data_IF_054710985927
#
_entry.id   IF_054710985927
#
_cell.length_a   1.000
_cell.length_b   1.000
_cell.length_c   1.000
_cell.angle_alpha   90.00
_cell.angle_beta   90.00
_cell.angle_gamma   90.00
#
_symmetry.space_group_name_H-M   'P 1'
#
loop_
_entity.id
_entity.type
_entity.pdbx_description
1 polymer ?
#
# COMPACT_ATOMS: atom_id res chain seq x y z
N UNK A 1 30.25 19.29 46.49
CA UNK A 1 30.06 19.70 45.14
C UNK A 1 31.15 18.81 44.34
N UNK A 2 30.53 17.77 44.10
CA UNK A 2 29.89 17.70 42.96
C UNK A 2 29.23 16.19 42.73
N UNK A 3 27.51 16.46 42.31
CA UNK A 3 26.86 15.43 41.75
C UNK A 3 26.99 15.46 40.20
N UNK A 4 27.28 13.84 39.61
CA UNK A 4 27.38 14.20 38.51
C UNK A 4 27.43 12.26 37.80
N UNK A 5 26.47 11.56 38.23
CA UNK A 5 26.81 10.24 37.56
C UNK A 5 25.40 9.04 37.29
N UNK A 6 24.17 10.04 36.77
CA UNK A 6 22.81 9.19 36.87
C UNK A 6 22.38 9.63 35.74
N UNK A 7 22.91 10.62 34.80
CA UNK A 7 22.54 10.84 33.48
C UNK A 7 22.34 10.43 32.05
N UNK A 8 23.75 9.26 32.45
CA UNK A 8 23.98 8.56 31.21
C UNK A 8 23.16 7.37 30.89
N UNK A 9 22.48 6.62 31.88
CA UNK A 9 21.96 5.84 31.50
C UNK A 9 20.34 5.39 31.02
N UNK A 10 19.63 6.72 31.11
CA UNK A 10 18.26 6.87 30.73
C UNK A 10 18.25 6.79 29.12
N UNK A 11 19.29 7.67 28.34
CA UNK A 11 19.50 7.04 27.33
C UNK A 11 19.90 6.13 26.16
N UNK A 12 19.82 5.04 26.87
CA UNK A 12 19.82 4.08 25.88
C UNK A 12 18.50 2.85 25.77
N UNK A 13 17.80 3.71 26.34
CA UNK A 13 16.16 3.01 26.90
C UNK A 13 15.10 3.27 25.45
N UNK A 14 15.51 4.31 24.79
CA UNK A 14 14.64 4.42 24.04
C UNK A 14 14.90 4.29 22.13
N UNK A 15 16.52 3.34 22.07
CA UNK A 15 16.63 2.69 20.74
C UNK A 15 16.26 1.55 20.70
N UNK A 16 15.14 0.66 21.27
CA UNK A 16 14.51 -0.30 21.48
C UNK A 16 13.17 -0.13 21.41
N UNK A 17 12.08 0.79 20.94
CA UNK A 17 10.90 0.96 20.21
C UNK A 17 11.19 0.95 18.89
N UNK A 18 11.53 -0.78 18.27
CA UNK A 18 11.12 -0.80 17.03
C UNK A 18 9.51 -0.20 16.81
N UNK A 19 8.91 0.20 15.31
CA UNK A 19 7.90 1.05 15.28
C UNK A 19 6.80 0.01 15.26
N UNK A 20 6.72 -0.42 16.51
CA UNK A 20 5.48 -0.97 16.93
C UNK A 20 4.11 -0.34 16.55
N UNK A 21 4.12 0.06 15.79
CA UNK A 21 2.11 0.57 15.88
C UNK A 21 1.30 -0.96 15.17
N UNK A 22 0.57 -0.48 15.64
CA UNK A 22 -0.63 -1.49 15.05
C UNK A 22 -0.90 -1.59 13.83
N UNK A 23 -1.19 -2.41 13.02
CA UNK A 23 -0.70 -3.44 11.83
C UNK A 23 -2.30 -2.48 10.89
N UNK A 24 -1.76 -1.81 10.07
CA UNK A 24 -2.61 -0.87 9.34
C UNK A 24 -3.87 -1.52 8.96
N UNK A 25 -5.11 -1.33 8.38
CA UNK A 25 -6.62 -1.59 8.60
C UNK A 25 -6.64 -1.86 6.58
N UNK A 26 -7.48 -3.14 6.41
CA UNK A 26 -7.33 -3.64 5.42
C UNK A 26 -7.64 -2.61 4.18
N UNK A 27 -8.82 -1.87 4.44
CA UNK A 27 -9.62 -0.49 3.70
C UNK A 27 -8.26 0.06 3.47
N UNK A 28 -7.04 0.75 4.53
CA UNK A 28 -5.64 1.55 4.13
C UNK A 28 -4.83 0.89 3.31
N UNK A 29 -4.62 -0.35 3.64
CA UNK A 29 -3.84 -1.15 2.53
C UNK A 29 -3.85 -0.91 1.26
N UNK A 30 -5.30 -1.29 1.19
CA UNK A 30 -5.90 -0.76 -0.17
C UNK A 30 -6.46 0.22 -1.10
N UNK A 31 -6.48 1.22 0.30
CA UNK A 31 -6.29 2.45 -0.47
C UNK A 31 -5.20 2.95 -0.72
N UNK A 32 -3.51 2.94 -0.12
CA UNK A 32 -2.35 3.21 -0.58
C UNK A 32 -2.00 2.48 -1.93
N UNK A 33 -2.45 1.18 -2.35
CA UNK A 33 -2.16 0.47 -3.40
C UNK A 33 -2.91 1.45 -4.47
N UNK A 34 -4.55 1.58 -4.37
CA UNK A 34 -4.96 2.48 -5.65
C UNK A 34 -4.57 3.52 -5.67
N UNK A 35 -3.90 4.92 -4.74
CA UNK A 35 -3.62 5.27 -4.38
C UNK A 35 -2.26 5.54 -5.39
N UNK A 36 -1.09 4.77 -5.42
CA UNK A 36 -0.24 4.27 -6.01
C UNK A 36 -0.24 3.58 -7.79
N UNK A 37 -1.35 3.21 -7.91
CA UNK A 37 -1.60 3.29 -9.28
C UNK A 37 -2.44 4.21 -9.90
N UNK A 38 -2.88 5.43 -8.96
CA UNK A 38 -3.54 6.38 -9.80
C UNK A 38 -2.74 7.72 -9.80
N UNK A 39 -1.44 7.58 -9.35
CA UNK A 39 -0.85 8.87 -9.22
C UNK A 39 -0.35 9.14 -10.61
N UNK A 40 -0.82 10.67 -11.46
CA UNK A 40 -0.24 10.46 -12.12
C UNK A 40 1.37 11.01 -12.48
N UNK A 41 2.03 10.68 -13.72
CA UNK A 41 1.46 9.66 -15.16
C UNK A 41 1.04 8.58 -14.86
N UNK A 42 -0.42 7.86 -14.73
CA UNK A 42 -0.57 6.67 -14.95
C UNK A 42 -0.07 5.60 -16.06
N UNK A 43 0.08 4.72 -15.63
CA UNK A 43 1.08 3.44 -16.43
C UNK A 43 -0.02 2.95 -17.22
N UNK A 44 -0.24 2.47 -18.29
CA UNK A 44 -0.69 1.40 -19.61
C UNK A 44 -1.56 0.40 -18.79
N UNK A 45 -0.68 -0.42 -17.81
CA UNK A 45 -1.30 -1.09 -17.32
C UNK A 45 -2.43 -1.13 -16.37
N UNK A 46 -2.93 0.20 -15.80
CA UNK A 46 -3.81 0.83 -14.54
C UNK A 46 -4.83 1.73 -16.09
N UNK A 47 -4.18 2.39 -17.03
CA UNK A 47 -5.03 3.00 -18.10
C UNK A 47 -5.54 1.57 -18.71
N UNK A 48 -5.09 1.04 -19.51
CA UNK A 48 -5.92 0.01 -20.58
C UNK A 48 -6.14 -1.23 -19.59
N UNK A 49 -5.13 -1.28 -19.02
CA UNK A 49 -5.53 -3.37 -18.26
C UNK A 49 -6.54 -2.84 -17.37
N UNK A 50 -7.13 -1.76 -16.46
CA UNK A 50 -8.32 -1.68 -15.28
C UNK A 50 -9.19 -0.50 -15.91
N UNK A 51 -8.78 0.56 -17.15
CA UNK A 51 -10.03 1.39 -17.33
C UNK A 51 -10.67 1.75 -16.40
N UNK A 52 -9.94 2.65 -15.19
CA UNK A 52 -10.84 3.21 -14.25
C UNK A 52 -11.22 4.49 -15.06
N UNK A 53 -10.99 4.85 -16.03
CA UNK A 53 -11.80 6.56 -16.66
C UNK A 53 -10.67 7.56 -15.45
N UNK A 54 -11.17 8.57 -15.64
CA UNK A 54 -11.12 10.15 -15.11
C UNK A 54 -10.63 10.15 -13.64
N UNK A 55 -12.33 9.25 -13.39
CA UNK A 55 -11.56 9.30 -11.91
C UNK A 55 -11.00 7.98 -11.20
N UNK A 56 -9.80 7.81 -11.41
CA UNK A 56 -9.10 6.52 -11.07
C UNK A 56 -9.22 6.33 -9.65
N UNK A 57 -9.23 6.89 -8.57
CA UNK A 57 -9.51 6.54 -7.24
C UNK A 57 -10.51 6.00 -6.92
N UNK A 58 -11.53 6.87 -7.18
CA UNK A 58 -13.24 6.84 -7.03
C UNK A 58 -13.79 5.68 -7.56
N UNK A 59 -13.20 5.69 -9.33
CA UNK A 59 -13.94 4.25 -9.80
C UNK A 59 -13.09 3.13 -9.36
N UNK A 60 -11.84 2.86 -8.82
CA UNK A 60 -11.31 1.65 -8.30
C UNK A 60 -11.71 1.15 -7.05
N UNK A 61 -11.98 2.56 -5.69
CA UNK A 61 -12.42 2.28 -4.74
C UNK A 61 -13.87 1.59 -4.82
N UNK A 62 -14.39 2.20 -5.57
CA UNK A 62 -15.92 1.37 -6.27
C UNK A 62 -16.63 0.19 -6.49
N UNK A 63 -14.88 -0.06 -7.24
CA UNK A 63 -15.20 -1.52 -7.78
C UNK A 63 -14.80 -2.66 -6.85
N UNK A 64 -13.84 -2.29 -5.95
CA UNK A 64 -13.18 -3.12 -4.29
C UNK A 64 -13.84 -2.93 -3.20
N UNK A 65 -14.72 -2.15 -2.64
CA UNK A 65 -15.16 -1.84 -1.82
C UNK A 65 -13.91 -1.14 -1.17
N UNK A 66 -12.80 -0.65 -1.38
CA UNK A 66 -11.58 0.07 -0.59
C UNK A 66 -11.82 1.21 -0.15
N UNK A 67 -13.11 1.77 -0.29
CA UNK A 67 -13.95 2.76 -0.27
C UNK A 67 -14.14 3.26 1.33
N UNK A 68 -14.45 1.74 1.90
CA UNK A 68 -15.55 1.71 3.20
C UNK A 68 -13.80 1.58 4.25
N UNK A 69 -14.22 2.14 5.42
CA UNK A 69 -13.37 1.69 6.75
C UNK A 69 -13.81 0.26 7.18
N UNK A 70 -14.81 -0.33 6.92
CA UNK A 70 -15.38 -1.47 6.96
C UNK A 70 -14.42 -2.72 6.40
N UNK A 71 -14.29 -2.11 5.29
CA UNK A 71 -13.09 -3.27 4.36
C UNK A 71 -12.70 -4.35 4.82
N UNK A 72 -12.79 -5.34 4.18
CA UNK A 72 -11.92 -6.99 4.73
C UNK A 72 -11.48 -7.64 3.66
N UNK A 73 -10.24 -8.12 3.28
CA UNK A 73 -9.80 -8.76 1.98
C UNK A 73 -10.70 -9.83 2.27
N UNK A 74 -11.07 -10.80 1.50
CA UNK A 74 -11.73 -11.82 1.07
C UNK A 74 -10.55 -12.95 0.06
N UNK A 75 -10.78 -12.45 -0.97
CA UNK A 75 -10.16 -12.88 -2.33
C UNK A 75 -9.65 -11.89 -3.35
N UNK A 76 -8.21 -11.86 -3.40
CA UNK A 76 -7.27 -12.41 -2.32
C UNK A 76 -7.13 -11.82 -1.27
N UNK A 77 -6.80 -12.84 -0.11
CA UNK A 77 -6.30 -12.64 1.37
C UNK A 77 -5.34 -11.35 1.20
N UNK A 78 -5.39 -10.80 3.19
CA UNK A 78 -4.59 -9.66 2.80
C UNK A 78 -3.00 -10.14 2.91
N UNK A 79 -2.82 -11.05 3.03
CA UNK A 79 -1.07 -11.59 3.42
C UNK A 79 -0.76 -11.69 1.42
N UNK A 80 -1.94 -12.38 0.89
CA UNK A 80 -1.27 -12.70 -0.66
C UNK A 80 -1.45 -11.02 -1.10
N UNK A 81 -2.09 -10.45 -0.97
CA UNK A 81 -1.85 -8.39 -1.53
C UNK A 81 -1.64 -7.83 -0.66
N UNK A 82 -0.73 -8.19 0.12
CA UNK A 82 0.52 -7.37 0.87
C UNK A 82 1.83 -8.01 0.06
N UNK A 83 1.99 -9.42 0.05
CA UNK A 83 3.02 -9.97 -1.52
C UNK A 83 2.74 -9.24 -2.57
N UNK A 84 1.69 -8.96 -3.14
CA UNK A 84 1.95 -8.36 -4.39
C UNK A 84 2.27 -6.58 -4.57
N UNK A 85 1.64 -6.32 -3.66
CA UNK A 85 2.29 -5.06 -3.28
C UNK A 85 3.70 -4.15 -2.95
N UNK A 86 4.53 -5.68 -2.66
CA UNK A 86 5.75 -5.49 -2.50
C UNK A 86 6.37 -4.68 -3.66
N UNK A 87 6.23 -4.98 -5.08
CA UNK A 87 6.35 -4.72 -6.20
C UNK A 87 6.35 -3.15 -6.31
N UNK A 88 5.45 -2.44 -6.17
CA UNK A 88 5.22 -0.87 -5.26
C UNK A 88 5.86 -0.06 -4.76
N UNK A 89 6.32 -0.62 -4.03
CA UNK A 89 6.93 0.02 -2.44
C UNK A 89 8.43 -0.58 -2.87
N UNK A 90 9.09 -0.95 -3.97
CA UNK A 90 10.64 -0.73 -3.74
C UNK A 90 11.62 0.60 -4.32
N UNK A 91 10.70 1.46 -4.56
CA UNK A 91 11.11 2.30 -4.85
C UNK A 91 11.20 3.98 -3.09
N UNK A 92 10.21 3.02 -2.73
CA UNK A 92 10.50 3.67 -1.59
C UNK A 92 9.06 3.58 -0.65
N UNK A 93 8.80 3.84 0.90
CA UNK A 93 7.75 3.70 1.85
C UNK A 93 7.02 4.93 1.54
N UNK A 94 7.02 5.65 1.21
CA UNK A 94 6.66 7.30 0.48
C UNK A 94 5.16 6.66 -0.01
N UNK A 95 4.02 6.98 0.02
CA UNK A 95 2.51 7.05 -0.43
C UNK A 95 2.80 7.81 -1.45
N UNK A 96 3.42 9.05 -1.62
CA UNK A 96 3.14 9.74 -3.06
C UNK A 96 4.22 9.45 -3.81
N UNK A 97 4.83 8.39 -3.70
CA UNK A 97 6.30 8.25 -4.16
C UNK A 97 5.46 7.30 -5.60
N UNK A 98 5.48 7.87 -6.58
CA UNK A 98 5.17 7.37 -8.09
C UNK A 98 5.95 6.05 -8.37
N UNK A 99 5.26 4.80 -8.04
CA UNK A 99 5.98 3.52 -8.86
C UNK A 99 6.46 3.55 -9.93
N UNK A 100 7.60 3.01 -10.28
CA UNK A 100 7.72 2.89 -12.18
C UNK A 100 6.94 2.26 -12.89
N UNK A 101 6.43 2.39 -14.13
CA UNK A 101 5.36 1.34 -14.60
C UNK A 101 6.12 -0.02 -14.91
N UNK A 102 7.20 -0.13 -14.70
CA UNK A 102 7.77 -2.03 -14.70
C UNK A 102 7.78 -2.74 -13.54
N UNK A 103 7.16 -1.73 -12.74
CA UNK A 103 7.24 -2.17 -11.25
C UNK A 103 5.49 -2.40 -11.08
N UNK A 104 4.87 -1.42 -11.81
CA UNK A 104 2.80 -2.16 -11.79
C UNK A 104 3.10 -3.30 -12.89
N UNK A 105 3.32 -3.45 -13.73
CA UNK A 105 3.06 -4.56 -14.09
C UNK A 105 3.85 -5.83 -13.99
N UNK A 106 5.42 -5.47 -12.96
CA UNK A 106 5.37 -6.85 -12.54
C UNK A 106 4.26 -6.91 -11.12
N UNK A 107 4.36 -6.04 -10.74
CA UNK A 107 2.88 -6.39 -9.60
C UNK A 107 1.89 -7.66 -10.72
N UNK A 108 1.23 -6.73 -11.76
CA UNK A 108 0.17 -7.70 -12.22
C UNK A 108 0.22 -9.27 -13.03
N UNK A 109 1.62 -8.86 -13.30
CA UNK A 109 2.50 -10.49 -14.00
C UNK A 109 2.51 -11.03 -12.76
N UNK A 110 2.82 -11.05 -11.40
CA UNK A 110 3.46 -11.80 -10.23
C UNK A 110 1.81 -12.23 -9.83
N UNK A 111 0.68 -11.16 -9.74
CA UNK A 111 -0.73 -11.02 -8.88
C UNK A 111 -1.75 -10.95 -10.04
N UNK A 112 -2.10 -11.76 -10.99
CA UNK A 112 -2.65 -11.66 -11.78
C UNK A 112 -4.20 -11.32 -11.90
N UNK A 113 -4.37 -12.24 -10.57
CA UNK A 113 -6.13 -11.99 -9.18
C UNK A 113 -5.89 -10.83 -8.92
N UNK A 114 -5.12 -9.62 -9.27
CA UNK A 114 -5.07 -8.33 -8.52
C UNK A 114 -6.14 -7.77 -10.04
N UNK A 115 -5.73 -8.00 -11.35
CA UNK A 115 -6.24 -7.46 -11.61
C UNK A 115 -8.13 -7.56 -11.90
N UNK A 116 -8.58 -9.18 -11.80
CA UNK A 116 -9.68 -9.30 -11.47
C UNK A 116 -10.38 -8.70 -10.18
N UNK A 117 -9.88 -8.21 -9.21
CA UNK A 117 -9.95 -7.56 -8.04
C UNK A 117 -10.53 -6.31 -8.46
N UNK A 118 -9.02 -5.62 -9.09
CA UNK A 118 -9.61 -3.74 -9.76
C UNK A 118 -10.54 -3.81 -10.58
N UNK A 119 -10.66 -4.72 -11.34
CA UNK A 119 -12.01 -4.60 -12.09
C UNK A 119 -13.27 -5.19 -11.45
N UNK A 120 -13.51 -5.26 -10.16
CA UNK A 120 -14.41 -5.54 -9.68
C UNK A 120 -15.31 -6.79 -9.89
N UNK A 121 -14.62 -8.02 -10.16
CA UNK A 121 -14.60 -9.74 -10.16
C UNK A 121 -15.22 -10.28 -9.34
N UNK A 122 -16.22 -10.54 -8.53
CA UNK A 122 -16.35 -11.48 -7.43
C UNK A 122 -15.80 -12.23 -6.90
#
# INVERSE_FOLDING_TARGET
MTTGGKLFAALAALAAAGCSGPEAPDAALCRDVIHRLCIAPRCDSVENGLSPGDDCEGTLQGRTGCGDDAFSFGTPNRARFIDCRATLVRGGVDPDAHPACEDVDAMFTKCPELTGFFKGAP
#
